data_IF_795682214269
#
_entry.id   IF_795682214269
#
_cell.length_a   1.000
_cell.length_b   1.000
_cell.length_c   1.000
_cell.angle_alpha   90.00
_cell.angle_beta   90.00
_cell.angle_gamma   90.00
#
_symmetry.space_group_name_H-M   'P 1'
#
loop_
_entity.id
_entity.type
_entity.pdbx_description
1 polymer ?
#
# COMPACT_ATOMS: atom_id res chain seq x y z
N UNK A 1 1.68 18.20 -14.54
CA UNK A 1 2.11 18.31 -12.92
C UNK A 1 3.33 16.26 -13.07
N UNK A 2 4.15 16.99 -12.80
CA UNK A 2 4.76 15.46 -12.29
C UNK A 2 5.00 15.34 -10.71
N UNK A 3 4.46 14.24 -10.86
CA UNK A 3 4.48 13.34 -9.12
C UNK A 3 6.06 12.88 -9.24
N UNK A 4 6.62 13.05 -7.72
CA UNK A 4 7.91 13.23 -7.03
C UNK A 4 7.91 11.65 -6.74
N UNK A 5 6.86 11.60 -5.92
CA UNK A 5 6.71 10.16 -4.93
C UNK A 5 5.84 9.74 -5.04
N UNK A 6 5.09 8.42 -5.70
CA UNK A 6 4.50 7.55 -5.50
C UNK A 6 4.56 6.38 -4.33
N UNK A 7 3.48 6.21 -3.75
CA UNK A 7 3.75 5.23 -2.88
C UNK A 7 2.35 3.95 -2.92
N UNK A 8 2.59 2.89 -2.76
CA UNK A 8 2.12 1.46 -2.93
C UNK A 8 1.70 1.47 -1.61
N UNK A 9 0.53 1.36 -1.18
CA UNK A 9 0.04 0.59 0.47
C UNK A 9 -0.73 -0.82 0.97
N UNK A 10 -0.17 -2.04 1.46
CA UNK A 10 -0.70 -2.79 1.60
C UNK A 10 -1.08 -3.04 3.18
N UNK A 11 -2.28 -4.08 3.07
CA UNK A 11 -2.54 -4.14 4.42
C UNK A 11 -1.74 -5.11 5.50
N UNK A 12 -1.52 -6.08 4.39
CA UNK A 12 -1.01 -7.12 5.39
C UNK A 12 0.56 -6.89 5.37
N UNK A 13 1.09 -5.86 4.65
CA UNK A 13 2.59 -5.46 4.94
C UNK A 13 2.59 -4.24 6.13
N UNK A 14 1.59 -3.47 5.79
CA UNK A 14 1.02 -2.50 7.39
C UNK A 14 0.84 -2.83 8.80
N UNK A 15 0.88 -4.60 8.96
CA UNK A 15 1.49 -4.59 10.26
C UNK A 15 0.07 -4.09 11.48
N UNK A 16 -1.01 -4.53 10.77
CA UNK A 16 -1.98 -4.59 11.43
C UNK A 16 -3.00 -2.31 11.31
N UNK A 17 -2.39 -1.87 10.52
CA UNK A 17 -2.45 -0.32 10.15
C UNK A 17 -3.73 -0.60 9.24
N UNK A 18 -5.05 -0.32 9.20
CA UNK A 18 -5.87 0.13 8.33
C UNK A 18 -5.20 1.09 7.17
N UNK A 19 -6.03 0.87 5.62
CA UNK A 19 -5.88 1.52 4.70
C UNK A 19 -5.54 3.17 4.87
N UNK A 20 -6.16 3.55 5.88
CA UNK A 20 -6.69 5.13 6.29
C UNK A 20 -5.12 5.29 6.66
N UNK A 21 -5.02 4.66 7.69
CA UNK A 21 -3.83 4.76 8.70
C UNK A 21 -2.45 4.96 8.07
N UNK A 22 -2.15 3.84 6.90
CA UNK A 22 -0.70 3.69 6.42
C UNK A 22 -1.04 4.93 4.94
N UNK A 23 -1.99 5.13 4.41
CA UNK A 23 -2.66 6.59 3.04
C UNK A 23 -1.95 8.00 4.50
N UNK A 24 -2.46 8.01 5.59
CA UNK A 24 -2.17 9.37 6.44
C UNK A 24 -1.18 9.42 6.74
N UNK A 25 -0.11 8.35 7.06
CA UNK A 25 1.37 8.24 6.97
C UNK A 25 2.68 8.52 5.81
N UNK A 26 1.97 7.79 4.73
CA UNK A 26 2.69 8.01 3.50
C UNK A 26 2.41 9.76 2.86
N UNK A 27 1.01 9.87 2.97
CA UNK A 27 1.39 11.96 2.83
C UNK A 27 1.95 12.46 3.86
N UNK A 28 2.03 12.22 5.01
CA UNK A 28 2.51 13.17 5.93
C UNK A 28 4.12 12.78 5.63
N UNK A 29 4.77 11.74 5.15
CA UNK A 29 5.86 11.53 4.41
C UNK A 29 6.48 12.16 3.55
N UNK A 30 5.21 13.17 2.71
CA UNK A 30 5.42 13.52 1.00
C UNK A 30 4.96 13.01 -0.11
N UNK A 31 4.46 12.28 0.08
CA UNK A 31 3.37 11.48 -0.91
C UNK A 31 2.71 12.22 -1.47
N UNK A 32 2.91 12.09 -3.16
CA UNK A 32 2.13 13.21 -4.03
C UNK A 32 0.61 12.03 -3.94
N UNK A 33 1.01 10.93 -4.53
CA UNK A 33 0.14 9.95 -4.38
C UNK A 33 0.41 8.66 -3.93
N UNK A 34 -0.75 8.11 -3.43
CA UNK A 34 -0.99 7.19 -2.45
C UNK A 34 -2.10 5.91 -3.07
N UNK A 35 -1.66 4.90 -3.60
CA UNK A 35 -2.63 3.58 -4.24
C UNK A 35 -3.02 2.52 -3.65
N UNK A 36 -3.85 2.58 -2.83
CA UNK A 36 -4.60 1.57 -1.36
C UNK A 36 -4.82 0.27 -2.53
N UNK A 37 -3.75 -0.63 -1.77
CA UNK A 37 -3.46 -2.28 -2.49
C UNK A 37 -4.36 -2.87 -1.35
N UNK A 38 -5.41 -3.71 -1.90
CA UNK A 38 -5.15 -4.82 -0.87
C UNK A 38 -4.65 -6.30 -1.54
N UNK A 39 -4.09 -6.95 -0.91
CA UNK A 39 -3.45 -7.34 -0.74
C UNK A 39 -4.79 -9.29 -1.16
N UNK A 40 -5.02 -9.52 -2.48
CA UNK A 40 -5.68 -10.92 -2.48
C UNK A 40 -3.83 -12.16 -2.68
N UNK A 41 -4.12 -12.43 -1.51
CA UNK A 41 -2.92 -13.94 -0.73
C UNK A 41 -3.34 -14.77 -1.94
N UNK A 42 -4.02 -15.02 -3.07
CA UNK A 42 -3.45 -16.29 -3.98
C UNK A 42 -2.82 -16.42 -4.55
N UNK A 43 -1.27 -16.08 -4.21
CA UNK A 43 0.11 -16.72 -4.91
C UNK A 43 -0.59 -18.00 -5.47
N UNK A 44 -0.27 -18.42 -6.80
CA UNK A 44 -0.61 -19.43 -7.79
C UNK A 44 -0.13 -20.50 -6.48
N UNK A 45 -0.84 -21.25 -6.62
CA UNK A 45 -0.78 -23.08 -5.86
C UNK A 45 0.33 -23.70 -6.30
N UNK A 46 1.34 -23.31 -5.73
CA UNK A 46 2.91 -24.52 -6.16
C UNK A 46 1.63 -25.98 -5.66
N UNK A 47 0.75 -26.36 -7.13
CA UNK A 47 0.15 -27.58 -6.56
C UNK A 47 1.23 -29.07 -6.99
N UNK A 48 0.96 -30.00 -6.59
CA UNK A 48 2.16 -31.41 -6.38
C UNK A 48 2.57 -31.69 -7.34
#
# INVERSE_FOLDING_TARGET
MAYDLYVITDEGLGRGLSHAELARRAVAGGADVVQLRRGSSSGPRSGP
#
